data_IF_905406847585
#
_entry.id   IF_905406847585
#
_cell.length_a   1.000
_cell.length_b   1.000
_cell.length_c   1.000
_cell.angle_alpha   90.00
_cell.angle_beta   90.00
_cell.angle_gamma   90.00
#
_symmetry.space_group_name_H-M   'P 1'
#
loop_
_entity.id
_entity.type
_entity.pdbx_description
1 polymer ?
#
# COMPACT_ATOMS: atom_id res chain seq x y z
N UNK A 1 -11.13 -9.81 6.82
CA UNK A 1 -11.24 -9.34 6.08
C UNK A 1 -11.27 -10.57 4.52
N UNK A 2 -10.44 -12.17 4.94
CA UNK A 2 -11.04 -13.32 4.25
C UNK A 2 -12.38 -13.72 3.98
N UNK A 3 -13.14 -13.14 4.52
CA UNK A 3 -14.78 -13.87 4.51
C UNK A 3 -15.56 -12.53 3.81
N UNK A 4 -15.06 -11.58 3.44
CA UNK A 4 -15.31 -10.91 2.30
C UNK A 4 -14.45 -10.63 0.49
N UNK A 5 -13.55 -11.70 0.79
CA UNK A 5 -13.56 -12.16 -0.47
C UNK A 5 -14.12 -12.66 -1.44
N UNK A 6 -14.43 -12.36 -2.88
CA UNK A 6 -15.63 -13.21 -3.49
C UNK A 6 -14.84 -13.50 -4.99
N UNK A 7 -15.43 -13.75 -6.07
CA UNK A 7 -14.75 -14.16 -7.48
C UNK A 7 -14.99 -12.93 -7.89
N UNK A 8 -15.53 -11.46 -7.30
CA UNK A 8 -15.03 -10.36 -8.37
C UNK A 8 -14.05 -9.36 -7.78
N UNK A 9 -13.78 -9.79 -6.62
CA UNK A 9 -12.52 -9.08 -5.59
C UNK A 9 -11.26 -9.51 -6.58
N UNK A 10 -10.42 -8.46 -6.77
CA UNK A 10 -8.77 -8.38 -7.49
C UNK A 10 -8.07 -7.92 -6.64
N UNK A 11 -8.72 -6.94 -5.99
CA UNK A 11 -7.44 -6.42 -4.83
C UNK A 11 -7.33 -6.36 -3.18
N UNK A 12 -6.72 -6.33 -2.38
CA UNK A 12 -6.65 -5.88 -1.08
C UNK A 12 -6.20 -4.35 -1.11
N UNK A 13 -6.54 -3.82 -0.27
CA UNK A 13 -6.10 -2.35 -0.47
C UNK A 13 -5.89 -2.24 0.99
N UNK A 14 -4.63 -2.51 1.82
CA UNK A 14 -4.39 -1.68 3.57
C UNK A 14 -4.00 -0.51 3.17
N UNK A 15 -4.70 -0.01 4.15
CA UNK A 15 -4.30 1.35 4.84
C UNK A 15 -3.16 1.08 5.79
N UNK A 16 -2.11 2.00 5.61
CA UNK A 16 -1.07 2.42 6.71
C UNK A 16 -1.11 3.68 7.43
N UNK A 17 -2.07 3.54 8.60
CA UNK A 17 -2.49 4.71 9.27
C UNK A 17 -1.06 5.54 10.35
N UNK A 18 -1.21 6.40 10.85
CA UNK A 18 0.00 6.88 12.17
C UNK A 18 1.50 6.62 11.78
N UNK A 19 1.87 6.60 10.69
CA UNK A 19 3.37 6.08 10.62
C UNK A 19 3.15 4.39 11.31
N UNK A 20 2.52 3.48 11.20
CA UNK A 20 2.51 2.02 10.92
C UNK A 20 2.05 1.34 10.14
N UNK A 21 2.95 0.63 9.61
CA UNK A 21 2.20 -0.09 8.46
C UNK A 21 1.26 -1.10 9.16
N UNK A 22 0.19 -1.45 8.37
CA UNK A 22 -0.52 -2.35 8.31
C UNK A 22 0.13 -4.01 8.36
N UNK A 23 -0.52 -4.89 9.50
CA UNK A 23 -0.02 -6.63 9.45
C UNK A 23 -0.01 -7.09 8.23
N UNK A 24 1.07 -6.85 7.44
CA UNK A 24 1.34 -7.66 6.10
C UNK A 24 1.16 -8.72 5.34
N UNK A 25 1.80 -9.86 6.83
CA UNK A 25 2.19 -10.89 6.49
C UNK A 25 0.55 -11.88 6.18
N UNK A 26 0.15 -11.36 7.07
CA UNK A 26 -1.58 -12.07 6.64
C UNK A 26 -2.46 -11.86 5.78
N UNK A 27 -2.26 -10.66 4.93
CA UNK A 27 -2.70 -9.71 3.68
C UNK A 27 -2.23 -10.89 2.65
N UNK A 28 -0.84 -10.67 2.40
CA UNK A 28 0.50 -11.28 1.31
C UNK A 28 -0.42 -12.43 1.31
N UNK A 29 -0.34 -13.48 2.57
CA UNK A 29 -0.76 -14.54 2.11
C UNK A 29 -1.96 -15.33 2.07
N UNK A 30 -3.13 -14.15 2.04
CA UNK A 30 -4.37 -14.24 1.95
C UNK A 30 -4.49 -13.81 0.39
N UNK A 31 -3.95 -12.90 -0.40
CA UNK A 31 -3.81 -12.44 -1.49
C UNK A 31 -3.10 -13.36 -2.61
N UNK A 32 -1.58 -14.08 -2.15
CA UNK A 32 -1.56 -15.50 -2.65
C UNK A 32 -2.13 -16.54 -2.82
N UNK A 33 -2.89 -16.80 -1.97
CA UNK A 33 -4.13 -17.81 -1.86
C UNK A 33 -5.12 -17.60 -2.83
N UNK A 34 -5.95 -16.22 -3.19
CA UNK A 34 -6.68 -16.52 -3.50
C UNK A 34 -6.57 -15.26 -5.41
N UNK A 35 -5.62 -15.14 -5.54
CA UNK A 35 -4.58 -14.50 -6.65
C UNK A 35 -5.07 -13.04 -6.37
N UNK A 36 -4.91 -12.08 -6.05
CA UNK A 36 -5.04 -11.02 -5.65
C UNK A 36 -3.74 -10.15 -5.59
N UNK A 37 -4.11 -9.22 -5.90
CA UNK A 37 -3.30 -7.82 -5.94
C UNK A 37 -3.23 -6.97 -4.38
N UNK A 38 -2.12 -6.56 -4.17
CA UNK A 38 -1.80 -5.81 -2.75
C UNK A 38 -1.73 -4.37 -2.93
N UNK A 39 -2.28 -3.46 -2.73
CA UNK A 39 -1.94 -2.03 -3.53
C UNK A 39 -2.22 -1.13 -1.92
N UNK A 40 -1.24 -0.61 -1.62
CA UNK A 40 -0.99 0.10 -0.25
C UNK A 40 -1.46 1.18 -0.16
N UNK A 41 -1.72 1.67 0.86
CA UNK A 41 -2.75 2.95 0.57
C UNK A 41 -1.67 3.87 2.06
N UNK A 42 -0.15 4.20 1.78
CA UNK A 42 0.86 4.94 2.50
C UNK A 42 0.55 6.15 2.63
N UNK A 43 -0.25 6.69 2.61
CA UNK A 43 -0.21 8.56 2.54
C UNK A 43 -0.05 9.14 3.68
N UNK A 44 -0.20 8.32 4.81
CA UNK A 44 -0.02 8.64 6.48
C UNK A 44 1.16 7.88 6.96
N UNK A 45 1.97 6.77 6.19
CA UNK A 45 3.07 6.59 6.70
C UNK A 45 4.51 6.31 5.95
N UNK A 46 5.03 7.53 5.42
CA UNK A 46 5.98 8.00 5.22
C UNK A 46 7.30 7.61 6.05
N UNK A 47 8.59 6.86 5.35
CA UNK A 47 9.34 6.48 6.09
C UNK A 47 8.86 4.79 6.80
N UNK A 48 7.94 4.77 7.16
CA UNK A 48 7.03 3.38 8.05
C UNK A 48 7.90 1.86 7.32
N UNK A 49 8.08 1.00 8.21
CA UNK A 49 8.82 -0.22 8.03
C UNK A 49 8.37 -1.40 8.00
N UNK A 50 7.59 -2.62 7.88
CA UNK A 50 7.33 -3.38 8.53
C UNK A 50 8.30 -4.50 7.62
N UNK A 51 8.70 -5.71 8.64
CA UNK A 51 9.89 -6.42 9.15
C UNK A 51 11.24 -6.25 8.14
N UNK A 52 11.39 -5.22 8.47
CA UNK A 52 12.47 -4.40 7.50
C UNK A 52 13.02 -4.17 5.73
N UNK A 53 11.20 -4.06 6.04
CA UNK A 53 10.73 -3.68 4.28
C UNK A 53 9.78 -2.46 4.33
N UNK A 54 10.54 -1.09 3.79
CA UNK A 54 9.57 -0.07 3.66
C UNK A 54 8.67 0.07 3.29
N UNK A 55 7.62 0.82 4.02
CA UNK A 55 6.22 1.18 3.43
C UNK A 55 5.92 1.78 1.66
N UNK A 56 5.33 1.12 0.92
CA UNK A 56 5.82 1.82 -0.45
C UNK A 56 6.62 0.50 -1.64
N UNK A 57 7.10 -0.44 -0.64
CA UNK A 57 7.49 -1.79 -1.25
C UNK A 57 7.24 -3.10 -0.75
N UNK A 58 6.26 -3.04 -0.38
CA UNK A 58 5.24 -3.93 0.02
C UNK A 58 4.27 -4.64 -0.61
N UNK A 59 3.24 -3.52 -1.54
CA UNK A 59 2.51 -4.45 -2.38
C UNK A 59 2.73 -4.21 -3.24
N UNK A 60 2.20 -4.12 -4.93
CA UNK A 60 2.19 -3.99 -6.33
C UNK A 60 2.49 -2.95 -6.49
N UNK A 61 1.82 -2.25 -5.86
CA UNK A 61 1.31 -0.45 -6.28
C UNK A 61 0.96 0.43 -4.54
N UNK A 62 2.46 1.14 -4.32
CA UNK A 62 1.90 1.93 -3.34
C UNK A 62 1.60 3.30 -3.55
N UNK A 63 1.35 4.01 -2.77
CA UNK A 63 0.05 5.49 -3.07
C UNK A 63 0.47 6.50 -1.89
N UNK A 64 1.09 7.07 -2.38
CA UNK A 64 1.82 8.01 -1.32
C UNK A 64 0.56 9.39 -0.90
N UNK A 65 0.70 10.43 -0.53
CA UNK A 65 -0.10 11.36 -0.17
C UNK A 65 1.37 12.82 0.20
N UNK A 66 1.29 13.79 -0.57
CA UNK A 66 2.01 14.95 0.08
C UNK A 66 1.02 15.95 0.02
N UNK A 67 -0.25 15.94 0.86
CA UNK A 67 -0.62 17.42 1.04
C UNK A 67 -0.33 17.73 1.89
N UNK A 68 -0.58 19.37 1.89
CA UNK A 68 0.48 20.19 2.85
C UNK A 68 0.76 19.72 4.40
N UNK A 69 -0.75 19.20 4.85
CA UNK A 69 -0.65 18.32 6.16
C UNK A 69 -0.10 17.01 6.34
N UNK A 70 0.84 16.56 5.51
CA UNK A 70 1.17 15.07 5.84
C UNK A 70 2.72 15.45 6.07
N UNK A 71 3.24 14.02 6.21
CA UNK A 71 4.40 14.17 7.29
C UNK A 71 5.43 14.77 6.32
N UNK A 72 5.27 14.68 4.63
CA UNK A 72 6.40 14.99 4.12
C UNK A 72 5.18 16.33 3.13
N UNK A 73 4.88 17.50 3.28
CA UNK A 73 4.29 17.84 2.78
C UNK A 73 4.87 19.27 1.70
N UNK A 74 3.90 19.21 0.78
CA UNK A 74 4.28 20.67 -0.80
C UNK A 74 4.00 21.71 0.36
N UNK A 75 3.69 22.73 -1.09
CA UNK A 75 2.75 24.31 -0.63
C UNK A 75 1.42 24.04 -1.93
N UNK A 76 0.68 22.45 -2.24
CA UNK A 76 -0.09 22.42 -2.67
C UNK A 76 -0.36 20.99 -2.70
N UNK A 77 -1.24 20.41 -3.55
CA UNK A 77 -1.98 19.14 -3.71
C UNK A 77 -0.77 18.57 -4.52
N UNK A 78 -0.10 16.97 -3.75
CA UNK A 78 0.93 16.19 -4.89
C UNK A 78 0.61 15.26 -4.17
N UNK A 79 1.02 14.02 -5.18
CA UNK A 79 1.15 12.78 -4.62
C UNK A 79 2.19 11.62 -5.60
N UNK A 80 2.45 10.71 -4.84
CA UNK A 80 3.40 9.47 -5.62
C UNK A 80 2.48 8.34 -5.93
N UNK A 81 3.25 7.53 -6.96
CA UNK A 81 2.40 6.27 -7.00
C UNK A 81 3.96 5.32 -6.97
N UNK A 82 4.01 4.72 -6.50
CA UNK A 82 5.58 3.36 -6.44
C UNK A 82 4.86 1.99 -6.61
N UNK A 83 5.90 1.60 -7.61
CA UNK A 83 6.46 -0.01 -7.98
C UNK A 83 7.47 -0.45 -8.55
N UNK A 84 7.44 -1.82 -8.31
CA UNK A 84 8.97 -2.75 -8.72
C UNK A 84 7.89 -3.42 -9.61
N UNK A 85 7.17 -3.52 -10.44
CA UNK A 85 6.58 -4.15 -11.36
C UNK A 85 6.96 -3.18 -13.03
N UNK A 86 7.89 -3.63 -13.50
CA UNK A 86 7.51 -3.06 -14.76
C UNK A 86 6.17 -3.27 -15.83
N UNK A 87 5.29 -3.88 -15.96
CA UNK A 87 4.03 -3.87 -16.11
C UNK A 87 3.24 -3.01 -15.57
N UNK A 88 3.35 -2.36 -14.55
CA UNK A 88 2.42 -1.33 -13.75
C UNK A 88 2.92 -0.10 -13.82
N UNK A 89 4.48 -0.34 -14.50
CA UNK A 89 4.86 1.17 -14.48
C UNK A 89 4.96 1.98 -16.20
N UNK A 90 4.68 0.82 -16.96
CA UNK A 90 3.87 1.09 -18.07
C UNK A 90 2.53 1.65 -18.81
#
# INVERSE_FOLDING_TARGET
>A
VEKKVTRKTKAIMPVHLFGQCADMEPLEQLAGQFGLHVIEDAAQSHGASYEGRTCGNLGVVSCFSFYPSKNVGTLGDAGAVTTSDEAVYK
#
